data_IF_347991413560
#
_entry.id   IF_347991413560
#
_cell.length_a   1.000
_cell.length_b   1.000
_cell.length_c   1.000
_cell.angle_alpha   90.00
_cell.angle_beta   90.00
_cell.angle_gamma   90.00
#
_symmetry.space_group_name_H-M   'P 1'
#
loop_
_entity.id
_entity.type
_entity.pdbx_description
1 polymer ?
#
# COMPACT_ATOMS: atom_id res chain seq x y z
N UNK A 1 -18.65 19.11 11.98
CA UNK A 1 -18.03 18.56 10.80
C UNK A 1 -18.97 17.50 10.07
N UNK A 2 -18.91 17.79 8.65
CA UNK A 2 -20.06 16.68 7.66
C UNK A 2 -19.33 15.61 7.49
N UNK A 3 -20.18 14.45 7.82
CA UNK A 3 -20.04 13.49 6.96
C UNK A 3 -20.13 13.16 5.85
N UNK A 4 -19.36 12.58 5.00
CA UNK A 4 -19.23 13.01 3.17
C UNK A 4 -19.15 10.93 3.17
N UNK A 5 -19.75 10.87 2.44
CA UNK A 5 -19.74 9.01 1.45
C UNK A 5 -18.80 9.42 0.57
N UNK A 6 -17.77 8.49 0.49
CA UNK A 6 -16.80 8.26 -0.99
C UNK A 6 -16.59 7.10 -1.17
N UNK A 7 -16.54 6.88 -2.08
CA UNK A 7 -16.47 5.51 -3.02
C UNK A 7 -15.21 5.61 -3.63
N UNK A 8 -14.39 4.55 -3.66
CA UNK A 8 -13.37 3.70 -4.57
C UNK A 8 -12.59 2.78 -4.74
N UNK A 9 -11.46 2.65 -5.24
CA UNK A 9 -10.87 1.42 -5.41
C UNK A 9 -9.51 1.13 -4.82
N UNK A 10 -9.57 0.73 -3.70
CA UNK A 10 -8.36 -0.12 -2.98
C UNK A 10 -7.50 -0.74 -2.99
N UNK A 11 -6.52 -1.00 -2.69
CA UNK A 11 -5.36 -2.39 -2.69
C UNK A 11 -5.41 -2.73 -1.13
N UNK A 12 -5.50 -3.83 -0.34
CA UNK A 12 -5.53 -3.92 1.00
C UNK A 12 -4.06 -4.12 1.08
N UNK A 13 -3.47 -3.19 1.93
CA UNK A 13 -1.99 -3.20 2.35
C UNK A 13 -1.56 -4.73 3.42
N UNK A 14 -2.74 -4.41 5.04
CA UNK A 14 -2.69 -4.76 5.84
C UNK A 14 -3.71 -4.68 6.76
N UNK A 15 -4.06 -5.64 7.46
CA UNK A 15 -4.92 -5.27 8.49
C UNK A 15 -4.74 -5.89 10.04
N UNK A 16 -4.77 -4.89 10.88
CA UNK A 16 -5.10 -5.33 12.33
C UNK A 16 -5.85 -5.69 13.06
N UNK A 17 -5.98 -5.97 14.32
CA UNK A 17 -7.32 -5.48 14.80
C UNK A 17 -7.75 -4.57 15.41
N UNK A 18 -9.14 -4.33 15.31
CA UNK A 18 -9.58 -2.90 15.75
C UNK A 18 -10.26 -3.03 16.38
N UNK A 19 -11.45 -2.10 17.33
CA UNK A 19 -12.42 -2.41 18.33
C UNK A 19 -13.48 -3.02 18.14
N UNK A 20 -13.73 -3.64 19.19
CA UNK A 20 -15.12 -4.74 19.09
C UNK A 20 -15.37 -5.38 18.26
N UNK A 21 -14.00 -6.34 18.03
CA UNK A 21 -14.10 -6.96 17.03
C UNK A 21 -13.80 -6.92 15.56
N UNK A 22 -13.69 -5.67 15.23
CA UNK A 22 -13.47 -5.23 13.69
C UNK A 22 -12.22 -5.28 13.84
N UNK A 23 -11.96 -4.41 12.44
CA UNK A 23 -10.35 -4.00 12.21
C UNK A 23 -10.29 -2.98 11.61
N UNK A 24 -8.94 -2.58 11.82
CA UNK A 24 -8.65 -1.38 11.16
C UNK A 24 -7.42 -2.15 9.59
N UNK A 25 -8.19 -1.72 8.64
CA UNK A 25 -6.93 -1.85 7.36
C UNK A 25 -6.07 -0.26 6.85
N UNK A 26 -5.10 -0.96 6.72
CA UNK A 26 -4.55 -0.12 5.64
C UNK A 26 -4.41 -0.32 4.12
N UNK A 27 -4.83 0.65 3.49
CA UNK A 27 -5.77 0.44 1.81
C UNK A 27 -4.12 1.93 1.34
N UNK A 28 -4.52 1.27 0.19
CA UNK A 28 -3.46 2.40 -0.77
C UNK A 28 -4.88 2.28 -2.01
N UNK A 29 -5.49 3.40 -1.83
CA UNK A 29 -6.68 3.98 -2.92
C UNK A 29 -5.97 4.30 -3.90
N UNK A 30 -6.90 4.10 -4.99
CA UNK A 30 -6.63 4.83 -6.47
C UNK A 30 -7.22 6.59 -6.05
N UNK A 31 -8.51 6.72 -5.91
CA UNK A 31 -8.52 8.44 -5.07
C UNK A 31 -7.98 9.12 -4.24
N UNK A 32 -7.16 8.74 -3.13
CA UNK A 32 -6.34 9.33 -2.11
C UNK A 32 -5.27 8.96 -2.00
N UNK A 33 -4.67 8.05 -2.35
CA UNK A 33 -3.12 7.20 -2.30
C UNK A 33 -3.68 6.80 -0.76
N UNK A 34 -2.71 6.36 0.04
CA UNK A 34 -2.83 5.74 1.05
C UNK A 34 -3.70 6.38 2.42
N UNK A 35 -4.41 4.98 2.87
CA UNK A 35 -5.98 5.74 3.75
C UNK A 35 -6.18 4.72 4.78
N UNK A 36 -6.12 4.99 6.14
CA UNK A 36 -6.45 4.06 7.10
C UNK A 36 -7.96 4.24 7.45
N UNK A 37 -8.61 2.70 7.14
CA UNK A 37 -10.02 2.65 7.47
C UNK A 37 -10.24 1.94 8.55
N UNK A 38 -11.52 2.65 9.44
CA UNK A 38 -11.88 1.45 10.55
C UNK A 38 -13.29 0.31 9.66
N UNK A 39 -12.95 -1.39 9.87
CA UNK A 39 -13.92 -1.73 9.38
C UNK A 39 -14.82 -3.00 10.51
N UNK A 40 -15.84 -2.13 10.55
CA UNK A 40 -17.08 -3.02 11.72
C UNK A 40 -17.41 -4.22 11.53
N UNK A 41 -17.05 -5.23 12.79
CA UNK A 41 -17.57 -6.57 12.54
C UNK A 41 -18.63 -6.71 11.46
N UNK A 42 -19.61 -6.16 11.88
CA UNK A 42 -20.57 -6.43 11.35
C UNK A 42 -20.97 -6.45 9.64
N UNK A 43 -20.13 -5.07 9.36
CA UNK A 43 -19.54 -5.16 7.70
C UNK A 43 -18.83 -6.16 7.45
N UNK A 44 -17.87 -6.61 8.33
CA UNK A 44 -16.66 -7.78 7.99
C UNK A 44 -17.38 -8.87 7.59
N UNK A 45 -18.72 -9.50 8.38
CA UNK A 45 -19.81 -10.75 8.21
C UNK A 45 -20.80 -10.52 7.12
N UNK A 46 -20.87 -9.29 6.72
CA UNK A 46 -21.56 -9.33 5.43
C UNK A 46 -20.74 -9.44 4.12
N UNK A 47 -19.81 -8.56 4.37
CA UNK A 47 -19.08 -8.25 2.96
C UNK A 47 -17.52 -9.62 2.62
N UNK A 48 -17.47 -10.21 3.84
CA UNK A 48 -16.44 -11.67 4.08
C UNK A 48 -15.37 -11.20 4.40
N UNK A 49 -14.88 -11.71 5.43
CA UNK A 49 -13.17 -11.28 5.90
C UNK A 49 -12.20 -11.66 5.06
N UNK A 50 -12.30 -12.41 4.24
CA UNK A 50 -10.99 -13.20 3.22
C UNK A 50 -10.67 -11.87 2.66
N UNK A 51 -11.44 -10.67 2.33
CA UNK A 51 -10.91 -9.25 1.45
C UNK A 51 -9.87 -8.61 2.44
N UNK A 52 -9.50 -8.63 3.85
CA UNK A 52 -8.75 -8.32 4.26
C UNK A 52 -7.12 -9.04 4.40
N UNK A 53 -7.28 -9.36 3.76
CA UNK A 53 -5.85 -10.39 3.73
C UNK A 53 -5.51 -9.13 2.36
N UNK A 54 -3.70 -9.01 2.75
CA UNK A 54 -2.90 -8.09 2.00
C UNK A 54 -3.01 -8.36 0.25
N UNK A 55 -2.93 -7.39 -0.55
CA UNK A 55 -3.03 -7.39 -1.53
C UNK A 55 -4.72 -7.97 -2.40
N UNK A 56 -5.22 -7.77 -1.88
CA UNK A 56 -7.01 -7.64 -1.79
C UNK A 56 -7.24 -6.47 -2.89
N UNK A 57 -7.90 -6.21 -3.73
CA UNK A 57 -8.02 -5.46 -4.44
C UNK A 57 -9.81 -5.45 -4.12
N UNK A 58 -10.31 -4.24 -3.90
CA UNK A 58 -11.32 -4.32 -3.21
C UNK A 58 -12.22 -2.65 -3.57
N UNK A 59 -13.41 -2.62 -4.04
CA UNK A 59 -14.35 -1.88 -4.45
C UNK A 59 -14.77 -1.10 -2.95
N UNK A 60 -14.99 0.07 -2.48
CA UNK A 60 -15.26 0.53 -1.28
C UNK A 60 -16.28 1.35 -1.25
N UNK A 61 -17.21 1.90 -0.24
CA UNK A 61 -17.81 2.22 0.39
C UNK A 61 -17.65 3.20 1.70
N UNK A 62 -17.04 4.28 1.77
CA UNK A 62 -17.21 4.72 3.20
C UNK A 62 -17.55 5.69 3.61
N UNK A 63 -17.58 6.00 5.28
CA UNK A 63 -18.15 7.08 5.79
C UNK A 63 -16.90 8.07 5.94
N UNK A 64 -16.34 9.08 5.58
CA UNK A 64 -15.57 10.19 5.90
C UNK A 64 -15.97 10.90 6.94
N UNK A 65 -15.39 11.42 7.88
CA UNK A 65 -15.30 12.46 8.48
C UNK A 65 -14.00 13.07 9.22
N UNK A 66 -13.25 13.85 8.63
CA UNK A 66 -12.01 14.39 8.58
C UNK A 66 -10.89 13.42 8.67
N UNK A 67 -10.34 13.08 9.72
CA UNK A 67 -8.69 11.95 8.89
C UNK A 67 -9.83 10.20 9.53
N UNK A 68 -11.13 10.63 10.19
CA UNK A 68 -11.23 9.28 10.17
C UNK A 68 -12.53 8.78 9.00
N UNK A 69 -12.17 7.33 8.84
CA UNK A 69 -12.83 6.81 7.82
C UNK A 69 -13.43 5.49 8.34
N UNK A 70 -14.65 5.12 7.82
CA UNK A 70 -15.53 4.01 8.33
C UNK A 70 -16.08 3.43 7.16
N UNK A 71 -15.48 2.37 6.95
CA UNK A 71 -15.54 1.57 5.99
C UNK A 71 -17.21 0.66 6.38
N UNK A 72 -18.75 0.88 5.23
CA UNK A 72 -19.44 0.46 5.22
C UNK A 72 -19.69 -0.52 4.24
N UNK A 73 -19.27 -0.41 3.23
CA UNK A 73 -19.48 -1.46 2.04
C UNK A 73 -18.04 -1.57 1.42
N UNK A 74 -17.76 -3.25 0.98
CA UNK A 74 -16.63 -3.68 0.41
C UNK A 74 -16.92 -4.86 -0.49
N UNK A 75 -16.49 -5.00 -1.89
CA UNK A 75 -16.72 -6.48 -2.51
C UNK A 75 -15.27 -6.47 -3.51
N UNK A 76 -14.99 -7.15 -4.30
CA UNK A 76 -13.92 -7.71 -4.66
C UNK A 76 -13.09 -9.12 -4.85
N UNK A 77 -11.97 -8.73 -4.91
CA UNK A 77 -11.06 -10.50 -5.45
C UNK A 77 -9.83 -10.60 -4.86
N UNK A 78 -9.03 -11.48 -4.29
CA UNK A 78 -7.72 -11.51 -4.06
C UNK A 78 -6.48 -11.28 -5.64
N UNK A 79 -5.50 -10.53 -5.54
CA UNK A 79 -4.70 -10.24 -6.52
C UNK A 79 -3.86 -11.44 -6.67
N UNK A 80 -3.78 -12.11 -5.65
CA UNK A 80 -3.03 -13.17 -5.43
C UNK A 80 -2.42 -13.76 -3.82
N UNK A 81 -2.69 -14.94 -3.49
CA UNK A 81 -3.08 -15.12 -1.90
C UNK A 81 -1.28 -15.08 -1.46
N UNK A 82 -1.00 -13.94 -0.84
CA UNK A 82 0.64 -13.91 -0.38
C UNK A 82 0.69 -15.17 0.90
N UNK A 83 -0.43 -15.27 1.51
CA UNK A 83 -0.12 -15.75 2.76
C UNK A 83 0.03 -17.54 2.43
N UNK A 84 -0.31 -17.75 1.45
CA UNK A 84 -0.11 -18.82 1.04
C UNK A 84 1.52 -19.39 0.22
N UNK A 85 2.39 -18.30 0.21
CA UNK A 85 3.75 -18.44 -0.49
C UNK A 85 4.60 -18.69 0.71
N UNK A 86 5.34 -19.28 0.15
CA UNK A 86 6.51 -20.01 1.17
C UNK A 86 7.46 -18.67 2.13
N UNK A 87 7.91 -19.00 3.01
CA UNK A 87 8.32 -18.20 4.30
C UNK A 87 8.97 -16.91 3.80
N UNK A 88 10.13 -17.08 3.25
CA UNK A 88 11.15 -16.13 2.80
C UNK A 88 10.18 -15.13 1.47
N UNK A 89 9.56 -15.61 1.11
CA UNK A 89 8.54 -15.06 -0.62
C UNK A 89 7.59 -14.19 0.40
N UNK A 90 6.75 -14.54 1.42
CA UNK A 90 6.12 -13.33 2.17
C UNK A 90 7.12 -12.15 3.08
N UNK A 91 8.03 -12.15 3.89
CA UNK A 91 8.99 -11.23 3.70
C UNK A 91 9.17 -10.37 2.73
N UNK A 92 9.63 -10.95 1.39
CA UNK A 92 9.76 -9.88 0.80
C UNK A 92 8.42 -8.84 0.02
N UNK A 93 7.26 -9.82 0.51
CA UNK A 93 6.41 -9.26 0.01
C UNK A 93 5.96 -8.57 1.12
N UNK A 94 6.01 -8.21 2.35
CA UNK A 94 5.87 -7.48 3.95
C UNK A 94 6.63 -6.26 4.24
N UNK A 95 7.50 -6.30 3.39
CA UNK A 95 8.91 -5.44 2.70
C UNK A 95 8.26 -4.28 1.59
N UNK A 96 8.13 -4.77 0.84
CA UNK A 96 6.73 -3.96 -0.42
C UNK A 96 5.49 -3.29 0.17
N UNK A 97 4.81 -3.91 1.16
CA UNK A 97 4.32 -3.14 2.15
C UNK A 97 4.02 -2.09 2.89
N UNK A 98 5.48 -2.35 3.29
CA UNK A 98 6.01 -1.35 4.82
C UNK A 98 6.55 -0.21 4.04
N UNK A 99 7.42 -0.82 3.04
CA UNK A 99 7.72 0.13 2.15
C UNK A 99 6.40 1.52 1.76
N UNK A 100 5.62 1.15 1.40
CA UNK A 100 4.72 1.63 0.42
C UNK A 100 4.03 2.14 1.61
N UNK A 101 3.59 1.70 2.99
CA UNK A 101 3.30 2.29 3.87
C UNK A 101 4.33 3.85 4.25
N UNK A 102 5.53 3.82 4.07
CA UNK A 102 6.40 5.18 5.05
C UNK A 102 6.96 5.50 3.83
N UNK A 103 6.75 5.67 2.21
CA UNK A 103 7.32 6.59 1.78
C UNK A 103 6.13 7.32 1.23
N UNK A 104 4.87 6.81 1.47
CA UNK A 104 3.92 7.80 0.65
C UNK A 104 3.40 8.12 2.16
N UNK A 105 2.48 9.57 1.77
CA UNK A 105 2.02 9.66 2.91
C UNK A 105 0.41 9.90 2.99
N UNK A 106 -0.16 9.62 3.96
CA UNK A 106 -1.21 9.58 4.14
C UNK A 106 -2.39 10.61 3.45
N UNK A 107 -3.56 10.43 2.60
CA UNK A 107 -3.83 11.14 2.15
C UNK A 107 -3.69 11.83 0.89
N UNK A 108 -2.64 11.49 -0.16
CA UNK A 108 -2.17 12.06 -1.20
C UNK A 108 -2.52 10.82 -2.21
N UNK A 109 -3.38 11.53 -3.04
CA UNK A 109 -3.40 10.58 -4.40
C UNK A 109 -1.87 10.19 -5.27
N UNK A 110 -1.46 9.05 -5.44
CA UNK A 110 -0.22 9.18 -6.47
C UNK A 110 -0.51 7.60 -7.05
N UNK A 111 -0.77 7.90 -8.63
CA UNK A 111 -1.14 7.12 -9.41
C UNK A 111 -0.21 6.20 -9.91
N UNK A 112 0.83 6.88 -9.85
CA UNK A 112 2.40 5.91 -10.17
C UNK A 112 2.38 4.77 -9.25
N UNK A 113 2.33 5.24 -7.85
CA UNK A 113 2.32 4.15 -6.51
C UNK A 113 1.38 2.95 -6.52
N UNK A 114 0.05 3.27 -7.06
CA UNK A 114 -0.99 2.61 -7.50
C UNK A 114 -0.73 1.52 -8.66
N UNK A 115 -0.65 2.44 -9.66
CA UNK A 115 -0.25 1.34 -10.82
C UNK A 115 0.73 0.44 -10.16
N UNK A 116 1.83 0.89 -9.90
CA UNK A 116 2.92 -0.33 -9.71
C UNK A 116 2.21 -1.12 -8.45
N UNK A 117 1.79 -0.77 -7.78
CA UNK A 117 1.19 -1.98 -6.89
C UNK A 117 0.36 -2.73 -7.73
N UNK A 118 -0.40 -2.48 -7.96
CA UNK A 118 -1.51 -3.30 -8.73
C UNK A 118 -0.85 -4.10 -9.92
N UNK A 119 0.12 -3.56 -10.74
CA UNK A 119 0.88 -4.93 -11.13
C UNK A 119 1.60 -5.40 -10.72
N UNK A 120 2.19 -5.57 -9.54
CA UNK A 120 3.24 -6.75 -8.85
C UNK A 120 1.92 -7.74 -7.85
N UNK A 121 0.84 -6.80 -7.53
CA UNK A 121 0.02 -8.02 -7.34
C UNK A 121 -0.44 -8.53 -7.91
N UNK A 122 -0.47 -8.36 -9.39
CA UNK A 122 -1.23 -9.09 -10.34
C UNK A 122 -0.17 -9.64 -11.22
N UNK A 123 0.79 -10.25 -10.91
CA UNK A 123 1.91 -10.76 -11.03
C UNK A 123 2.00 -11.95 -9.95
N UNK A 124 1.74 -11.15 -8.43
CA UNK A 124 2.13 -12.15 -7.61
C UNK A 124 2.12 -13.45 -7.53
N UNK A 125 2.84 -14.30 -7.24
CA UNK A 125 2.43 -15.95 -7.28
C UNK A 125 2.85 -16.53 -8.75
N UNK A 126 2.50 -15.59 -9.69
CA UNK A 126 3.25 -16.15 -11.12
C UNK A 126 4.20 -15.86 -11.10
N UNK A 127 5.49 -15.36 -10.78
CA UNK A 127 6.52 -15.15 -10.92
C UNK A 127 7.49 -15.02 -9.37
N UNK A 128 8.65 -15.05 -10.00
CA UNK A 128 9.67 -15.36 -8.34
C UNK A 128 9.32 -14.07 -7.70
N UNK A 129 9.29 -14.31 -6.36
CA UNK A 129 8.88 -13.32 -5.66
C UNK A 129 10.08 -12.29 -5.35
N UNK A 130 11.33 -12.65 -5.39
CA UNK A 130 12.39 -11.66 -5.18
C UNK A 130 12.74 -10.80 -6.01
N UNK A 131 12.85 -11.12 -7.17
CA UNK A 131 13.16 -10.46 -8.40
C UNK A 131 11.96 -9.32 -8.49
N UNK A 132 10.64 -9.61 -8.12
CA UNK A 132 9.24 -8.95 -8.27
C UNK A 132 8.77 -7.40 -7.37
N UNK A 133 9.85 -8.59 -6.26
CA UNK A 133 9.51 -7.50 -5.48
C UNK A 133 10.57 -6.32 -4.82
N UNK A 134 11.73 -6.61 -5.71
CA UNK A 134 13.04 -5.61 -5.45
C UNK A 134 12.71 -4.79 -6.58
N UNK A 135 12.41 -4.97 -7.97
CA UNK A 135 12.13 -4.32 -8.76
C UNK A 135 10.69 -3.18 -8.23
N UNK A 136 9.86 -3.96 -7.79
CA UNK A 136 8.35 -2.81 -7.30
C UNK A 136 9.00 -2.45 -6.28
N UNK A 137 9.88 -2.48 -5.26
CA UNK A 137 10.52 -1.93 -4.56
C UNK A 137 11.66 -0.27 -5.24
N UNK A 138 12.49 -0.48 -6.04
CA UNK A 138 13.24 0.04 -6.61
C UNK A 138 12.05 1.07 -7.31
N UNK A 139 10.86 0.77 -7.72
CA UNK A 139 10.29 1.44 -8.54
C UNK A 139 9.73 2.76 -7.50
N UNK A 140 8.99 2.15 -6.59
CA UNK A 140 8.18 3.34 -5.29
C UNK A 140 9.29 4.10 -4.80
N UNK A 141 10.26 3.45 -4.88
CA UNK A 141 11.63 4.96 -4.18
C UNK A 141 11.70 5.75 -5.03
N UNK A 142 12.04 5.37 -6.71
CA UNK A 142 11.92 6.59 -7.23
C UNK A 142 10.82 7.39 -7.41
N UNK A 143 9.69 6.88 -7.37
CA UNK A 143 8.03 7.41 -7.38
C UNK A 143 8.10 8.20 -6.56
N UNK A 144 8.55 8.07 -4.97
CA UNK A 144 8.84 8.40 -3.82
C UNK A 144 9.59 9.84 -3.76
N UNK A 145 10.32 9.95 -4.76
CA UNK A 145 11.50 10.86 -5.00
C UNK A 145 13.60 10.67 -4.74
N UNK A 146 13.06 9.28 -4.14
CA UNK A 146 14.59 8.44 -3.71
C UNK A 146 15.04 7.74 -4.99
N UNK A 147 15.46 8.90 -6.29
CA UNK A 147 16.38 8.63 -7.29
C UNK A 147 17.49 8.00 -7.05
N UNK A 148 17.99 6.46 -7.86
CA UNK A 148 19.11 6.12 -7.91
C UNK A 148 20.28 6.76 -8.40
N UNK A 149 20.83 8.01 -7.82
CA UNK A 149 22.30 8.37 -8.34
C UNK A 149 22.71 8.15 -8.93
N UNK A 150 23.06 8.77 -10.16
CA UNK A 150 24.16 8.07 -11.51
C UNK A 150 25.43 7.68 -10.65
N UNK A 151 26.06 7.25 -11.00
CA UNK A 151 27.55 7.44 -10.27
C UNK A 151 28.16 8.29 -10.08
N UNK A 152 27.96 9.51 -11.47
CA UNK A 152 28.45 10.83 -10.92
C UNK A 152 28.00 11.76 -10.33
N UNK A 153 26.60 11.14 -9.70
CA UNK A 153 25.91 12.30 -9.05
C UNK A 153 25.99 11.73 -7.40
N UNK A 154 26.59 10.69 -7.20
CA UNK A 154 26.90 10.09 -6.04
C UNK A 154 28.09 10.46 -5.77
N UNK A 155 29.14 10.65 -6.78
CA UNK A 155 30.24 11.05 -6.02
C UNK A 155 30.63 12.58 -5.94
N UNK A 156 29.42 13.44 -6.43
CA UNK A 156 29.20 14.65 -6.12
C UNK A 156 28.43 15.38 -5.07
N UNK A 157 27.67 14.11 -4.68
CA UNK A 157 26.64 14.25 -3.12
C UNK A 157 27.60 13.65 -1.89
N UNK A 158 29.13 13.16 -2.23
CA UNK A 158 30.22 12.57 -1.37
C UNK A 158 30.78 13.83 -0.89
N UNK A 159 30.81 14.59 -1.86
CA UNK A 159 32.13 15.94 -1.78
C UNK A 159 31.31 16.73 -0.76
N UNK A 160 31.93 16.75 0.70
CA UNK A 160 31.41 17.66 1.58
C UNK A 160 31.11 19.37 0.96
N UNK A 161 30.87 20.52 1.31
CA UNK A 161 31.20 21.47 1.28
C UNK A 161 32.02 21.99 1.63
N UNK A 162 32.67 21.60 2.25
CA UNK A 162 34.37 21.60 2.77
C UNK A 162 35.71 21.07 1.98
N UNK A 163 35.14 19.81 1.32
CA UNK A 163 36.10 19.77 0.22
C UNK A 163 35.64 20.10 -0.93
N UNK A 164 34.71 20.94 -1.33
CA UNK A 164 34.86 21.77 -2.70
C UNK A 164 35.62 23.38 -2.24
N UNK A 165 35.51 24.05 -1.23
CA UNK A 165 36.80 24.51 -1.58
C UNK A 165 38.06 24.68 -1.29
N UNK A 166 38.68 23.95 -1.61
CA UNK A 166 39.96 23.25 -1.57
C UNK A 166 40.18 22.98 -3.17
#
# INVERSE_FOLDING_TARGET
>A
MTRKIESGEAIVLHSREGREGGKTLSLFTMQKGRMVMSLPRTVMARCGSGLTAPFSLIRYTASVEGEYALLSQYEGHLLFDMMKLPYEDMAYWFYVIELSEKLFPQGEKDDGAYDTLLKAGSMGGKRNSLPLCFMTAVKLLALSGFDAASPEEAEENHLSPAARSL
#
